data_IF_995625642605
#
_entry.id   IF_995625642605
#
_cell.length_a   1.000
_cell.length_b   1.000
_cell.length_c   1.000
_cell.angle_alpha   90.00
_cell.angle_beta   90.00
_cell.angle_gamma   90.00
#
_symmetry.space_group_name_H-M   'P 1'
#
loop_
_entity.id
_entity.type
_entity.pdbx_description
1 polymer ?
#
# COMPACT_ATOMS: atom_id res chain seq x y z
N UNK A 1 3.53 14.31 -5.44
CA UNK A 1 1.99 13.40 -5.53
C UNK A 1 2.29 11.77 -5.27
N UNK A 2 1.10 11.30 -4.30
CA UNK A 2 1.07 9.75 -4.33
C UNK A 2 0.94 8.92 -5.59
N UNK A 3 1.50 8.25 -5.97
CA UNK A 3 1.04 7.59 -7.07
C UNK A 3 -0.63 6.38 -7.08
N UNK A 4 -1.26 6.57 -7.45
CA UNK A 4 -2.02 5.39 -7.76
C UNK A 4 -2.44 4.83 -8.50
N UNK A 5 -2.55 3.60 -8.85
CA UNK A 5 -2.84 2.59 -9.50
C UNK A 5 -4.16 1.28 -9.58
N UNK A 6 -4.95 1.27 -10.47
CA UNK A 6 -6.07 0.74 -9.96
C UNK A 6 -5.79 -1.19 -10.80
N UNK A 7 -6.23 -2.17 -10.03
CA UNK A 7 -6.11 -3.23 -10.37
C UNK A 7 -7.58 -3.23 -10.91
N UNK A 8 -7.72 -3.56 -12.31
CA UNK A 8 -8.92 -4.07 -12.35
C UNK A 8 -8.90 -5.50 -12.83
N UNK A 9 -10.27 -5.97 -13.69
CA UNK A 9 -10.18 -7.05 -14.50
C UNK A 9 -11.65 -7.98 -14.00
N UNK A 10 -12.10 -9.37 -14.86
CA UNK A 10 -13.36 -9.50 -14.66
C UNK A 10 -13.49 -9.95 -13.66
N UNK A 11 -14.80 -10.44 -13.37
CA UNK A 11 -14.92 -10.95 -11.92
C UNK A 11 -14.02 -12.93 -11.88
N UNK A 12 -13.59 -13.03 -10.47
CA UNK A 12 -13.08 -14.13 -10.46
C UNK A 12 -11.18 -14.14 -11.20
N UNK A 13 -11.29 -13.74 -11.88
CA UNK A 13 -9.54 -13.33 -12.55
C UNK A 13 -7.90 -13.37 -11.46
N UNK A 14 -8.70 -13.24 -10.20
CA UNK A 14 -7.43 -13.51 -9.47
C UNK A 14 -6.88 -12.34 -8.60
N UNK A 15 -7.66 -10.97 -8.99
CA UNK A 15 -7.02 -9.50 -8.70
C UNK A 15 -6.51 -9.43 -7.36
N UNK A 16 -7.48 -9.99 -6.49
CA UNK A 16 -7.51 -9.89 -4.82
C UNK A 16 -6.13 -11.09 -4.48
N UNK A 17 -5.95 -11.55 -4.94
CA UNK A 17 -4.36 -12.61 -4.99
C UNK A 17 -3.43 -12.03 -5.72
N UNK A 18 -3.38 -11.35 -6.41
CA UNK A 18 -2.44 -10.50 -7.20
C UNK A 18 -1.99 -8.79 -6.51
N UNK A 19 -2.79 -8.48 -5.70
CA UNK A 19 -2.84 -7.35 -4.23
C UNK A 19 -2.18 -7.70 -3.28
N UNK A 20 -2.90 -8.94 -3.21
CA UNK A 20 -2.11 -9.70 -1.78
C UNK A 20 -0.18 -9.93 -2.03
N UNK A 21 -0.22 -10.32 -2.85
CA UNK A 21 1.21 -10.61 -3.24
C UNK A 21 2.04 -9.38 -3.40
N UNK A 22 1.60 -8.62 -4.57
CA UNK A 22 2.33 -7.32 -4.69
C UNK A 22 2.46 -6.36 -3.37
N UNK A 23 1.12 -6.31 -2.66
CA UNK A 23 0.89 -6.09 -1.32
C UNK A 23 2.46 -6.38 -0.34
N UNK A 24 2.39 -7.74 -0.55
CA UNK A 24 3.55 -8.29 0.54
C UNK A 24 5.24 -7.84 -0.52
N UNK A 25 5.18 -7.67 -1.28
CA UNK A 25 6.13 -7.92 -2.58
C UNK A 25 6.90 -6.40 -2.04
N UNK A 26 5.58 -4.81 -2.32
CA UNK A 26 6.35 -3.92 -2.20
C UNK A 26 6.57 -3.28 -0.29
N UNK A 27 5.76 -4.36 0.66
CA UNK A 27 6.80 -4.00 1.92
C UNK A 27 7.41 -5.14 1.95
N UNK A 28 7.79 -5.52 2.05
CA UNK A 28 9.50 -6.53 1.72
C UNK A 28 10.31 -4.95 0.90
N UNK A 29 10.10 -4.34 0.34
CA UNK A 29 10.82 -3.60 -0.46
C UNK A 29 11.03 -2.07 -0.11
N UNK A 30 10.52 -2.29 1.27
CA UNK A 30 10.22 -0.91 2.42
C UNK A 30 9.00 0.21 2.26
N UNK A 31 8.60 -0.10 0.98
CA UNK A 31 7.45 0.96 0.99
C UNK A 31 6.16 0.84 1.76
N UNK A 32 5.15 1.76 1.99
CA UNK A 32 4.33 2.04 2.97
C UNK A 32 3.09 1.68 1.15
N UNK A 33 2.39 0.73 1.38
CA UNK A 33 1.06 0.71 0.51
C UNK A 33 -0.34 0.91 1.19
N UNK A 34 -1.05 1.79 0.85
CA UNK A 34 -2.52 2.29 0.67
C UNK A 34 -3.19 1.11 0.03
N UNK A 35 -4.51 0.51 0.71
CA UNK A 35 -5.14 0.25 -0.32
C UNK A 35 -6.42 0.99 -0.62
N UNK A 36 -7.56 0.86 -1.57
CA UNK A 36 -8.89 1.58 -1.41
C UNK A 36 -9.64 0.08 -2.64
N UNK A 37 -10.90 -0.43 -1.75
CA UNK A 37 -11.61 -1.28 -2.58
C UNK A 37 -12.55 -0.43 -3.06
N UNK A 38 -13.20 -0.36 -4.41
CA UNK A 38 -15.04 -0.34 -4.66
C UNK A 38 -15.82 -1.22 -4.65
N UNK A 39 -16.69 -1.40 -3.96
CA UNK A 39 -18.18 -2.07 -3.75
C UNK A 39 -19.04 -1.40 -4.38
N UNK A 40 -19.45 -1.42 -5.54
CA UNK A 40 -20.56 -1.03 -6.25
C UNK A 40 -21.89 -1.34 -5.06
N UNK A 41 -22.31 -2.04 -4.62
CA UNK A 41 -23.46 -2.79 -3.74
C UNK A 41 -23.18 -2.43 -2.17
N UNK A 42 -22.10 -1.13 -1.60
CA UNK A 42 -21.99 -0.98 -0.56
C UNK A 42 -21.73 -2.08 -0.15
N UNK A 43 -21.67 -1.74 1.68
CA UNK A 43 -20.50 -2.85 2.68
C UNK A 43 -20.86 -2.17 3.84
N UNK A 44 -20.86 -3.43 4.51
CA UNK A 44 -21.17 -3.48 6.18
C UNK A 44 -19.40 -3.88 6.56
N UNK A 45 -18.96 -3.10 7.53
CA UNK A 45 -17.58 -3.32 8.44
C UNK A 45 -17.59 -3.83 9.52
N UNK A 46 -18.46 -3.11 10.72
CA UNK A 46 -18.95 -3.29 11.77
C UNK A 46 -20.11 -4.46 12.17
N UNK A 47 -19.65 -5.17 13.23
CA UNK A 47 -21.03 -5.87 13.47
C UNK A 47 -22.24 -5.12 14.20
N UNK A 48 -23.50 -5.36 13.80
CA UNK A 48 -24.87 -5.39 13.72
C UNK A 48 -24.90 -5.22 15.60
N UNK A 49 -25.62 -4.36 16.13
CA UNK A 49 -26.10 -4.04 17.39
C UNK A 49 -24.35 -3.78 18.24
N UNK A 50 -23.50 -4.04 18.01
CA UNK A 50 -22.42 -3.76 18.87
C UNK A 50 -22.29 -1.36 18.61
N UNK A 51 -21.33 -1.23 20.12
CA UNK A 51 -21.80 0.29 20.26
C UNK A 51 -21.12 1.18 19.00
N UNK A 52 -20.24 0.77 18.24
CA UNK A 52 -19.70 1.71 17.00
C UNK A 52 -21.12 1.61 16.52
N UNK A 53 -21.47 0.35 15.62
CA UNK A 53 -22.59 0.37 15.14
C UNK A 53 -23.92 1.37 15.27
N UNK A 54 -24.57 1.08 16.99
CA UNK A 54 -25.31 2.15 17.17
C UNK A 54 -24.98 3.66 16.98
N UNK A 55 -23.72 3.99 17.46
CA UNK A 55 -23.43 5.09 17.23
C UNK A 55 -23.58 5.74 15.60
N UNK A 56 -23.24 4.92 14.45
CA UNK A 56 -23.40 5.65 13.00
C UNK A 56 -25.06 5.11 12.78
N UNK A 57 -26.06 3.77 13.51
CA UNK A 57 -27.34 3.91 13.67
C UNK A 57 -28.08 5.05 13.94
N UNK A 58 -27.48 5.67 15.00
CA UNK A 58 -28.13 6.90 15.91
C UNK A 58 -27.84 8.14 15.29
N UNK A 59 -27.14 8.13 13.84
CA UNK A 59 -26.62 9.32 12.82
C UNK A 59 -25.67 10.18 12.85
N UNK A 60 -24.83 9.32 13.59
CA UNK A 60 -23.18 9.89 13.55
C UNK A 60 -22.73 10.21 12.07
N UNK A 61 -22.30 11.20 11.61
CA UNK A 61 -21.78 11.56 10.44
C UNK A 61 -20.16 10.69 10.42
N UNK A 62 -19.33 10.64 11.50
CA UNK A 62 -18.52 9.87 11.32
C UNK A 62 -18.44 9.08 12.70
N UNK A 63 -17.77 7.76 12.62
CA UNK A 63 -17.80 7.31 14.32
C UNK A 63 -16.22 6.37 13.45
N UNK A 64 -15.29 6.64 14.43
CA UNK A 64 -13.81 6.32 14.88
C UNK A 64 -13.25 5.39 15.98
N UNK A 65 -12.94 4.62 15.28
CA UNK A 65 -12.84 3.23 17.05
C UNK A 65 -11.10 3.06 17.01
N UNK A 66 -10.67 3.51 18.04
CA UNK A 66 -9.24 3.18 18.04
C UNK A 66 -8.94 2.01 19.22
N UNK A 67 -7.92 1.87 19.00
CA UNK A 67 -7.13 0.59 19.67
C UNK A 67 -5.56 1.20 19.76
N UNK A 68 -4.39 0.77 20.04
CA UNK A 68 -3.18 0.62 20.34
C UNK A 68 -2.76 0.45 18.83
N UNK A 69 -3.21 -0.74 18.05
CA UNK A 69 -2.64 -1.37 16.93
C UNK A 69 -3.75 -1.05 15.27
N UNK A 70 -4.67 -0.39 15.74
CA UNK A 70 -5.40 -0.16 14.45
C UNK A 70 -6.62 0.92 14.81
N UNK A 71 -7.08 1.11 13.83
CA UNK A 71 -8.19 2.66 13.80
C UNK A 71 -8.87 1.80 12.73
N UNK A 72 -10.25 2.16 12.76
CA UNK A 72 -10.93 2.42 12.00
C UNK A 72 -12.19 3.42 11.81
N UNK A 73 -12.26 4.23 10.59
CA UNK A 73 -13.71 5.27 10.09
C UNK A 73 -14.89 4.43 9.67
N UNK A 74 -15.62 4.85 9.99
CA UNK A 74 -16.81 4.57 9.29
C UNK A 74 -17.15 6.05 9.26
N UNK A 75 -17.69 6.43 7.99
CA UNK A 75 -17.86 7.62 7.57
C UNK A 75 -19.13 7.93 6.65
N UNK A 76 -20.13 8.87 6.93
CA UNK A 76 -21.46 9.00 6.08
C UNK A 76 -20.68 9.80 4.97
N UNK A 77 -21.18 9.39 3.76
CA UNK A 77 -20.73 10.51 2.76
C UNK A 77 -22.14 10.74 2.20
N UNK A 78 -22.35 12.19 1.91
CA UNK A 78 -23.09 12.63 0.67
C UNK A 78 -22.96 11.93 -0.84
N UNK A 79 -22.33 11.73 -1.20
CA UNK A 79 -21.66 11.33 -2.57
C UNK A 79 -20.57 10.76 -2.86
N UNK A 80 -20.34 9.63 -3.93
CA UNK A 80 -18.78 8.95 -4.54
C UNK A 80 -17.93 9.68 -3.97
N UNK A 81 -16.66 9.36 -3.30
CA UNK A 81 -15.21 10.51 -3.67
C UNK A 81 -14.43 10.09 -4.72
N UNK A 82 -14.22 11.15 -4.98
CA UNK A 82 -12.96 10.81 -5.94
C UNK A 82 -11.57 9.68 -5.41
N UNK A 83 -11.16 9.41 -5.77
CA UNK A 83 -9.83 8.50 -5.64
C UNK A 83 -8.67 8.99 -4.85
N UNK A 84 -8.73 10.83 -5.04
CA UNK A 84 -7.98 12.00 -4.53
C UNK A 84 -8.53 12.34 -3.40
N UNK A 85 -9.65 12.36 -3.60
CA UNK A 85 -10.42 12.86 -2.30
C UNK A 85 -10.21 11.82 -0.60
N UNK A 86 -10.29 10.35 -1.36
CA UNK A 86 -10.04 9.38 -0.66
C UNK A 86 -8.82 8.75 -0.04
N UNK A 87 -7.62 9.42 -0.91
CA UNK A 87 -6.35 9.34 -0.65
C UNK A 87 -5.90 10.13 0.94
N UNK A 88 -6.41 10.90 1.39
CA UNK A 88 -7.11 12.05 2.55
C UNK A 88 -7.47 11.31 3.49
N UNK A 89 -7.84 10.19 3.23
CA UNK A 89 -7.65 8.92 4.59
C UNK A 89 -6.97 8.38 4.73
N UNK A 90 -5.94 8.25 4.00
CA UNK A 90 -4.84 6.58 4.20
C UNK A 90 -3.50 7.52 4.80
N UNK A 91 -3.05 8.69 4.98
CA UNK A 91 -2.13 9.04 6.05
C UNK A 91 -1.18 9.07 4.85
N UNK A 92 0.42 8.73 5.72
CA UNK A 92 1.68 8.79 5.17
C UNK A 92 1.75 7.74 4.41
N UNK A 93 1.83 7.29 3.14
CA UNK A 93 1.54 6.49 2.38
C UNK A 93 2.53 6.71 0.96
N UNK A 94 3.28 5.30 0.43
CA UNK A 94 4.23 5.94 -0.69
C UNK A 94 3.32 5.59 -2.44
N UNK A 95 2.76 4.74 -2.09
CA UNK A 95 1.27 4.00 -3.46
C UNK A 95 -0.08 3.59 -2.37
N UNK A 96 -0.47 4.00 -3.50
CA UNK A 96 -2.06 2.84 -3.14
C UNK A 96 -2.57 2.63 -4.52
N UNK A 97 -2.78 1.27 -4.22
CA UNK A 97 -3.34 0.26 -4.92
C UNK A 97 -5.11 0.29 -5.06
N UNK A 98 -5.61 0.11 -5.96
CA UNK A 98 -7.07 0.01 -5.90
C UNK A 98 -7.52 -1.47 -6.41
N UNK A 99 -8.82 -1.71 -5.70
CA UNK A 99 -9.88 -2.69 -6.77
C UNK A 99 -10.63 -2.65 -6.88
N UNK A 100 -10.28 -2.25 -8.62
CA UNK A 100 -12.04 -1.97 -8.96
C UNK A 100 -11.31 -0.35 -9.61
N UNK A 101 -12.76 0.38 -9.80
CA UNK A 101 -12.58 1.61 -10.27
C UNK A 101 -11.84 1.83 -11.70
N UNK A 102 -12.60 0.58 -11.99
CA UNK A 102 -12.35 0.13 -14.02
C UNK A 102 -13.41 1.70 -14.87
N UNK A 103 -14.04 2.41 -14.43
CA UNK A 103 -14.31 4.05 -15.13
C UNK A 103 -13.78 5.32 -14.73
N UNK A 104 -12.71 4.64 -14.06
CA UNK A 104 -11.62 5.83 -13.09
C UNK A 104 -10.08 6.04 -14.01
N UNK A 105 -9.70 7.24 -13.82
CA UNK A 105 -8.88 7.69 -14.56
C UNK A 105 -7.23 8.20 -14.35
N UNK A 106 -7.10 7.02 -13.05
CA UNK A 106 -5.91 6.26 -12.81
C UNK A 106 -5.39 5.36 -13.46
N UNK A 107 -3.69 5.53 -14.27
CA UNK A 107 -3.57 3.95 -14.87
C UNK A 107 -3.98 2.77 -13.91
N UNK A 108 -3.61 1.84 -14.62
CA UNK A 108 -4.77 0.18 -14.73
C UNK A 108 -3.59 -0.78 -14.79
N UNK A 109 -3.44 -1.51 -13.79
CA UNK A 109 -3.45 -2.84 -14.43
C UNK A 109 -4.29 -3.83 -14.59
N UNK A 110 -4.20 -4.36 -15.65
CA UNK A 110 -5.77 -5.30 -15.77
C UNK A 110 -5.41 -6.99 -15.86
N UNK A 111 -6.10 -7.56 -15.09
CA UNK A 111 -6.09 -9.05 -15.07
C UNK A 111 -6.72 -9.70 -16.15
N UNK A 112 -5.96 -10.58 -16.51
CA UNK A 112 -6.98 -11.10 -17.76
C UNK A 112 -6.60 -12.45 -17.71
N UNK A 113 -7.49 -13.46 -17.79
CA UNK A 113 -7.33 -15.04 -18.24
C UNK A 113 -7.96 -15.23 -19.15
N UNK A 114 -7.60 -16.28 -19.86
CA UNK A 114 -8.13 -16.77 -20.93
C UNK A 114 -9.08 -17.62 -20.53
N UNK A 115 -9.42 -18.22 -19.63
CA UNK A 115 -10.99 -18.53 -19.34
C UNK A 115 -12.05 -17.52 -19.25
N UNK A 116 -11.64 -16.72 -19.12
CA UNK A 116 -12.78 -15.13 -19.07
C UNK A 116 -12.74 -14.82 -20.73
N UNK A 117 -12.45 -15.24 -21.04
CA UNK A 117 -12.06 -14.80 -22.80
C UNK A 117 -10.80 -13.84 -23.14
N UNK A 118 -10.91 -13.56 -24.10
CA UNK A 118 -9.62 -12.49 -24.50
C UNK A 118 -10.26 -10.83 -24.57
N UNK A 119 -11.27 -10.65 -24.28
CA UNK A 119 -11.93 -8.90 -24.35
C UNK A 119 -11.33 -8.22 -22.79
N UNK A 120 -10.47 -7.37 -22.95
CA UNK A 120 -10.11 -6.61 -22.20
C UNK A 120 -10.93 -5.30 -21.74
N UNK A 121 -11.26 -5.08 -20.47
CA UNK A 121 -12.01 -4.03 -20.04
C UNK A 121 -11.32 -2.35 -20.36
N UNK A 122 -10.02 -2.89 -20.26
CA UNK A 122 -9.52 -0.65 -20.46
C UNK A 122 -8.96 -1.12 -21.94
N UNK A 123 -8.95 0.39 -22.55
CA UNK A 123 -8.31 0.63 -23.48
C UNK A 123 -6.90 0.78 -23.47
N UNK A 124 -5.75 0.19 -24.38
CA UNK A 124 -4.57 0.46 -24.22
C UNK A 124 -3.59 1.32 -23.80
N UNK A 125 -4.30 2.94 -23.75
CA UNK A 125 -3.94 3.27 -23.05
C UNK A 125 -3.75 4.30 -21.75
N UNK A 126 -4.68 3.30 -21.16
CA UNK A 126 -5.15 3.51 -19.66
C UNK A 126 -4.29 2.58 -18.67
N UNK A 127 -3.81 1.87 -19.73
CA UNK A 127 -2.95 0.40 -18.92
C UNK A 127 -1.53 0.80 -18.85
N UNK A 128 -1.35 0.40 -17.59
CA UNK A 128 0.23 0.25 -16.87
C UNK A 128 0.93 -0.88 -17.29
N UNK A 129 0.17 -2.06 -16.94
CA UNK A 129 0.48 -3.03 -17.60
C UNK A 129 -0.49 -4.18 -17.83
N UNK A 130 -0.42 -5.27 -17.79
CA UNK A 130 -1.45 -6.11 -18.27
C UNK A 130 -1.24 -7.70 -17.39
N UNK A 131 -1.34 -8.51 -16.88
CA UNK A 131 -1.25 -9.69 -16.26
C UNK A 131 -2.44 -10.72 -16.87
N UNK A 132 -1.66 -12.01 -17.34
CA UNK A 132 -2.55 -12.42 -18.11
C UNK A 132 -1.66 -14.08 -18.44
N UNK A 133 -2.12 -14.51 -18.87
CA UNK A 133 -1.70 -16.54 -19.23
C UNK A 133 -1.98 -15.92 -20.27
N UNK A 134 -2.29 -15.38 -21.13
CA UNK A 134 -2.61 -15.76 -22.64
C UNK A 134 -1.73 -14.41 -23.21
N UNK A 135 -0.85 -14.53 -24.74
CA UNK A 135 -0.53 -13.17 -25.12
C UNK A 135 -1.60 -12.45 -25.57
N UNK A 136 -1.19 -11.39 -25.61
CA UNK A 136 -1.76 -9.99 -26.72
C UNK A 136 -0.90 -9.21 -27.26
N UNK A 137 -1.65 -8.38 -28.20
CA UNK A 137 -1.14 -7.70 -29.30
C UNK A 137 -1.07 -5.99 -28.73
N UNK A 138 0.11 -5.46 -27.21
CA UNK A 138 -0.36 -4.82 -27.32
C UNK A 138 1.06 -4.11 -26.73
N UNK A 139 1.47 -2.68 -26.98
CA UNK A 139 2.51 -2.05 -26.73
C UNK A 139 2.64 -1.59 -24.94
N UNK A 140 1.98 -2.91 -24.21
CA UNK A 140 2.30 -2.64 -23.08
C UNK A 140 3.07 -3.81 -21.91
N UNK A 141 3.67 -3.25 -20.84
CA UNK A 141 4.67 -4.91 -20.23
C UNK A 141 3.17 -5.63 -20.01
N UNK A 142 3.41 -6.86 -20.31
CA UNK A 142 2.48 -7.92 -19.88
C UNK A 142 3.36 -9.25 -18.98
N UNK A 143 3.06 -9.39 -17.83
CA UNK A 143 3.69 -10.41 -17.03
C UNK A 143 2.68 -11.44 -16.47
N UNK A 144 3.37 -12.85 -16.19
CA UNK A 144 2.35 -13.72 -15.61
C UNK A 144 1.58 -13.95 -14.61
N UNK A 145 1.31 -14.06 -13.76
CA UNK A 145 0.26 -14.13 -12.90
C UNK A 145 1.29 -14.49 -11.64
N UNK A 146 2.44 -15.07 -11.55
CA UNK A 146 3.20 -15.53 -10.66
C UNK A 146 4.47 -14.25 -10.77
N UNK A 147 4.67 -13.50 -11.81
CA UNK A 147 5.66 -12.57 -11.73
C UNK A 147 5.40 -11.13 -11.12
N UNK A 148 4.82 -11.38 -9.97
CA UNK A 148 4.66 -10.12 -9.20
C UNK A 148 6.07 -9.20 -8.88
N UNK A 149 7.14 -10.22 -8.56
CA UNK A 149 8.67 -8.94 -8.29
C UNK A 149 8.77 -8.56 -9.73
N UNK A 150 8.76 -9.06 -10.82
CA UNK A 150 8.53 -7.95 -12.32
C UNK A 150 7.66 -7.05 -12.25
N UNK A 151 6.82 -7.03 -12.19
CA UNK A 151 5.43 -5.85 -11.83
C UNK A 151 6.07 -4.77 -10.94
N UNK A 152 6.37 -5.60 -9.44
CA UNK A 152 6.58 -4.40 -8.48
C UNK A 152 7.93 -4.19 -9.16
N UNK A 153 8.54 -4.52 -9.61
CA UNK A 153 9.98 -3.75 -10.35
C UNK A 153 9.80 -2.38 -11.41
N UNK A 154 8.49 -2.64 -11.92
CA UNK A 154 7.74 -1.36 -13.02
C UNK A 154 7.29 -0.66 -12.26
N UNK A 155 6.47 -0.98 -11.13
CA UNK A 155 5.75 0.08 -10.66
C UNK A 155 7.52 0.94 -9.53
N UNK A 156 8.02 0.28 -9.23
CA UNK A 156 9.04 0.93 -8.42
C UNK A 156 9.91 2.20 -9.73
N UNK A 157 10.64 1.40 -10.89
CA UNK A 157 11.41 1.85 -11.83
C UNK A 157 10.33 3.63 -12.29
N UNK A 158 9.00 3.51 -12.55
CA UNK A 158 8.19 4.52 -12.84
C UNK A 158 7.59 5.51 -12.11
N UNK A 159 7.38 4.69 -10.83
CA UNK A 159 6.17 6.20 -9.73
C UNK A 159 7.29 6.04 -8.55
N UNK A 160 7.96 5.45 -7.71
CA UNK A 160 8.71 4.96 -6.72
C UNK A 160 9.94 5.69 -6.68
N UNK A 161 10.63 5.64 -7.98
CA UNK A 161 12.31 6.35 -8.00
C UNK A 161 12.40 7.91 -8.19
N UNK A 162 11.68 8.25 -7.10
CA UNK A 162 12.03 9.59 -6.77
C UNK A 162 12.87 9.41 -5.62
N UNK A 163 14.39 10.65 -5.11
CA UNK A 163 14.98 10.33 -4.21
C UNK A 163 14.31 9.72 -3.04
N UNK A 164 14.44 8.76 -2.62
CA UNK A 164 13.63 8.10 -1.57
C UNK A 164 14.06 8.65 -0.15
N UNK A 165 12.68 9.37 0.06
CA UNK A 165 12.66 10.36 1.82
C UNK A 165 13.36 8.99 2.59
N UNK A 166 14.32 9.33 2.94
CA UNK A 166 14.89 8.59 3.52
C UNK A 166 14.18 8.69 5.09
N UNK A 167 14.02 7.21 5.07
CA UNK A 167 12.78 6.73 6.52
C UNK A 167 14.08 6.00 8.04
N UNK A 168 13.64 7.14 9.49
CA UNK A 168 13.36 6.41 10.32
C UNK A 168 12.50 6.09 11.13
N UNK A 169 12.16 4.65 11.30
CA UNK A 169 11.69 4.02 12.28
C UNK A 169 12.52 3.85 13.35
N UNK A 170 11.58 4.02 14.76
CA UNK A 170 12.14 3.58 16.11
C UNK A 170 10.92 2.35 15.83
N UNK A 171 11.56 0.84 17.00
CA UNK A 171 10.50 0.51 17.60
C UNK A 171 11.16 -0.29 19.07
N UNK A 172 10.21 0.23 20.15
CA UNK A 172 11.01 -0.24 20.80
C UNK A 172 9.55 -1.20 22.06
N UNK A 173 10.17 -2.40 22.49
CA UNK A 173 9.59 -3.23 23.32
C UNK A 173 8.42 -4.01 22.03
N UNK A 174 9.00 -4.04 20.53
CA UNK A 174 7.71 -4.47 19.74
C UNK A 174 7.01 -2.91 19.17
N UNK A 175 6.82 -2.25 20.31
CA UNK A 175 5.74 -0.74 19.53
C UNK A 175 6.64 0.02 19.07
N UNK A 176 6.09 0.31 17.45
CA UNK A 176 6.58 1.54 16.57
C UNK A 176 6.07 2.90 17.37
N UNK A 177 7.41 3.48 17.47
CA UNK A 177 7.47 4.81 18.05
C UNK A 177 7.60 5.99 17.01
N UNK A 178 6.61 6.84 16.63
CA UNK A 178 6.50 7.76 15.99
C UNK A 178 7.51 9.09 16.33
N UNK A 179 8.30 9.11 15.29
CA UNK A 179 9.56 10.30 15.61
C UNK A 179 9.26 11.31 15.32
N UNK A 180 8.23 11.83 15.95
CA UNK A 180 6.97 13.13 16.08
C UNK A 180 7.51 14.55 15.38
N UNK A 181 8.68 15.06 15.82
CA UNK A 181 9.66 15.88 14.82
C UNK A 181 10.68 15.55 13.60
N UNK A 182 10.71 16.21 12.94
CA UNK A 182 11.93 15.96 11.62
C UNK A 182 12.93 16.03 12.10
N UNK A 183 13.29 16.93 13.21
CA UNK A 183 14.60 17.38 14.36
C UNK A 183 14.79 15.81 14.67
N UNK A 184 14.17 15.15 15.44
CA UNK A 184 14.33 13.67 15.69
C UNK A 184 14.46 12.71 15.22
N UNK A 185 14.00 12.98 13.85
CA UNK A 185 14.26 12.29 12.27
C UNK A 185 15.67 11.93 11.67
N UNK A 186 15.42 13.50 11.73
CA UNK A 186 16.96 13.82 11.31
C UNK A 186 18.35 13.58 12.10
N UNK A 187 18.37 13.70 13.61
CA UNK A 187 19.63 13.60 14.25
C UNK A 187 19.81 12.09 14.24
N UNK A 188 18.69 11.07 14.01
CA UNK A 188 18.93 9.34 14.38
C UNK A 188 19.54 8.99 12.80
N UNK A 189 19.32 9.56 12.40
CA UNK A 189 19.37 9.50 10.45
C UNK A 189 20.70 9.87 10.69
N UNK A 190 21.30 10.92 10.94
CA UNK A 190 22.55 11.97 10.75
C UNK A 190 23.77 10.67 11.49
N UNK A 191 23.41 10.46 12.57
CA UNK A 191 24.18 9.30 13.79
C UNK A 191 24.60 8.19 12.85
N UNK A 192 23.11 7.68 13.09
CA UNK A 192 23.41 6.44 12.02
C UNK A 192 23.86 6.07 10.66
N UNK A 193 24.19 7.29 10.05
CA UNK A 193 24.77 7.11 8.90
C UNK A 193 25.97 7.33 8.60
N UNK A 194 26.55 8.12 10.02
CA UNK A 194 27.89 8.72 10.06
C UNK A 194 28.46 7.41 10.63
N UNK A 195 28.07 6.38 12.19
CA UNK A 195 28.82 5.13 12.28
C UNK A 195 28.71 4.43 11.25
N UNK A 196 27.85 4.41 10.19
CA UNK A 196 27.83 3.31 9.06
C UNK A 196 28.83 3.68 8.12
N UNK A 197 29.27 4.93 8.11
CA UNK A 197 30.19 5.19 7.13
C UNK A 197 31.53 4.98 7.69
N UNK A 198 32.09 4.62 8.83
CA UNK A 198 33.58 4.37 9.48
C UNK A 198 33.38 2.58 9.29
N UNK A 199 32.81 2.06 9.01
CA UNK A 199 32.32 0.42 9.23
C UNK A 199 32.92 0.05 7.41
N UNK A 200 33.64 -0.77 7.56
CA UNK A 200 34.58 -1.26 6.08
C UNK A 200 32.94 -2.60 5.23
N UNK A 201 32.79 -2.29 4.37
CA UNK A 201 32.14 -3.48 3.31
C UNK A 201 30.22 -3.00 3.76
N UNK A 202 29.73 -1.46 3.89
CA UNK A 202 28.92 -0.77 4.39
C UNK A 202 28.22 -0.22 2.85
N UNK A 203 29.48 0.19 1.99
CA UNK A 203 29.09 0.76 0.74
C UNK A 203 27.74 0.74 0.47
N UNK A 204 27.26 1.93 -0.43
CA UNK A 204 25.95 0.97 -1.11
C UNK A 204 24.75 0.65 0.04
N UNK A 205 24.91 0.53 1.41
CA UNK A 205 23.61 -0.26 2.14
C UNK A 205 22.49 0.50 2.12
N UNK A 206 21.42 -0.63 1.63
CA UNK A 206 20.16 0.58 1.41
C UNK A 206 19.40 0.24 2.67
N UNK A 207 19.51 -0.80 3.46
CA UNK A 207 18.72 -0.45 4.87
C UNK A 207 19.79 -0.80 5.84
N UNK A 208 20.10 -0.30 7.10
CA UNK A 208 20.25 -0.35 8.01
C UNK A 208 19.33 -0.57 9.15
N UNK A 209 19.80 -1.48 9.82
CA UNK A 209 19.07 -2.17 11.17
C UNK A 209 20.12 -1.90 12.99
N UNK A 210 19.67 -1.15 13.30
CA UNK A 210 20.38 -1.30 14.43
C UNK A 210 19.44 -2.23 15.74
N UNK A 211 20.18 -2.80 16.38
CA UNK A 211 19.56 -3.44 17.67
C UNK A 211 20.36 -3.69 18.85
N UNK A 212 19.21 -2.44 19.59
CA UNK A 212 20.13 -2.45 21.04
C UNK A 212 19.05 -3.58 21.82
N UNK A 213 20.05 -4.72 22.60
CA UNK A 213 18.89 -5.35 23.67
C UNK A 213 19.98 -5.31 24.96
N UNK A 214 19.45 -5.03 26.02
CA UNK A 214 19.34 -4.74 27.29
C UNK A 214 19.68 -6.32 27.76
N UNK A 215 21.01 -6.91 28.38
CA UNK A 215 20.77 -8.07 29.16
C UNK A 215 20.44 -7.43 30.36
N UNK A 216 19.14 -8.06 31.05
CA UNK A 216 18.38 -7.84 31.75
C UNK A 216 19.55 -8.38 32.84
N UNK A 217 20.01 -7.18 34.28
CA UNK A 217 21.00 -7.56 35.12
C UNK A 217 20.08 -9.03 35.91
N UNK A 218 20.95 -10.00 35.65
CA UNK A 218 20.11 -11.26 36.27
C UNK A 218 20.07 -10.82 37.76
N UNK A 219 18.59 -11.21 38.10
CA UNK A 219 18.06 -10.79 39.38
C UNK A 219 18.98 -11.67 40.46
N UNK A 220 19.91 -11.69 41.58
CA UNK A 220 20.03 -12.27 42.83
C UNK A 220 18.96 -12.13 43.54
#
# INVERSE_FOLDING_TARGET
MIPIISVVGKSEVGKTTLLEKLIAELKTRGYRVGTIKHDTHGFEIDKPGKDSWRHAQAGSDAVLISSPEKLALIKRVDRERSLDELLAYLGDVDLVLTEGYKSGDKLKIEVSRQARGQELLCREEELLALVTDQPFDLDVPQFEHGDVAGLADLIEKEYLMSPKKERVSLVVDGRDIPLRTEFAAEVVKAVVKALVTTLHGTEGAKRIIITLENEGEGGE
#
